data_IF_179723650132
#
_entry.id   IF_179723650132
#
_cell.length_a   1.000
_cell.length_b   1.000
_cell.length_c   1.000
_cell.angle_alpha   90.00
_cell.angle_beta   90.00
_cell.angle_gamma   90.00
#
_symmetry.space_group_name_H-M   'P 1'
#
loop_
_entity.id
_entity.type
_entity.pdbx_description
1 polymer ?
#
# COMPACT_ATOMS: atom_id res chain seq x y z
N UNK A 1 18.15 -12.25 -2.58
CA UNK A 1 17.54 -11.45 -1.60
C UNK A 1 17.18 -10.21 -2.85
N UNK A 2 16.06 -9.67 -2.88
CA UNK A 2 16.13 -8.35 -3.74
C UNK A 2 16.92 -7.11 -3.90
N UNK A 3 17.35 -6.65 -2.74
CA UNK A 3 18.52 -5.31 -2.73
C UNK A 3 19.78 -5.90 -2.77
N UNK A 4 20.24 -7.94 -2.55
CA UNK A 4 21.64 -7.84 -2.73
C UNK A 4 21.59 -7.98 -4.41
N UNK A 5 20.15 -8.48 -4.72
CA UNK A 5 20.38 -8.98 -6.30
C UNK A 5 20.64 -7.40 -7.25
N UNK A 6 19.85 -6.46 -6.83
CA UNK A 6 19.73 -4.79 -7.74
C UNK A 6 21.22 -4.20 -7.35
N UNK A 7 21.78 -4.30 -6.53
CA UNK A 7 23.06 -4.04 -5.88
C UNK A 7 24.30 -4.67 -6.51
N UNK A 8 23.99 -5.67 -6.93
CA UNK A 8 25.16 -6.32 -7.75
C UNK A 8 25.28 -6.12 -9.28
N UNK A 9 24.01 -5.36 -9.70
CA UNK A 9 23.65 -5.51 -11.16
C UNK A 9 23.97 -3.85 -11.21
N UNK A 10 25.28 -3.12 -11.56
CA UNK A 10 25.85 -2.10 -12.14
C UNK A 10 25.15 -1.39 -12.91
N UNK A 11 23.98 -1.90 -13.58
CA UNK A 11 23.25 -1.03 -15.41
C UNK A 11 22.26 -1.00 -14.66
N UNK A 12 21.67 -1.32 -13.16
CA UNK A 12 20.74 -0.23 -12.52
C UNK A 12 21.21 0.56 -11.41
N UNK A 13 22.50 -0.04 -10.99
CA UNK A 13 22.39 1.20 -9.90
C UNK A 13 23.74 1.51 -9.92
N UNK A 14 24.08 2.19 -10.77
CA UNK A 14 25.75 2.42 -11.25
C UNK A 14 26.28 3.78 -9.76
N UNK A 15 27.66 3.15 -9.22
CA UNK A 15 28.23 3.48 -8.12
C UNK A 15 27.14 4.15 -7.14
N UNK A 16 26.33 3.57 -6.80
CA UNK A 16 24.88 4.03 -5.57
C UNK A 16 24.66 2.26 -4.86
N UNK A 17 24.39 2.12 -3.78
CA UNK A 17 23.72 1.21 -3.00
C UNK A 17 22.67 1.20 -2.42
N UNK A 18 21.59 0.71 -2.63
CA UNK A 18 20.25 0.52 -2.07
C UNK A 18 20.33 -0.29 -0.65
N UNK A 19 19.81 0.36 -0.02
CA UNK A 19 19.59 0.22 1.93
C UNK A 19 19.16 0.27 2.27
N UNK A 20 18.15 -0.23 3.13
CA UNK A 20 17.03 -0.59 3.83
C UNK A 20 16.91 -0.37 5.61
N UNK A 21 16.05 0.34 6.29
CA UNK A 21 16.10 0.11 7.07
C UNK A 21 14.46 -0.64 7.49
N UNK A 22 14.28 -0.94 8.31
CA UNK A 22 13.32 -2.04 8.52
C UNK A 22 12.77 -1.61 10.07
N UNK A 23 11.25 -1.66 10.24
CA UNK A 23 10.63 -1.67 11.46
C UNK A 23 9.35 -2.59 11.61
N UNK A 24 8.94 -3.51 12.72
CA UNK A 24 8.01 -4.59 11.88
C UNK A 24 6.92 -4.03 13.72
N UNK A 25 5.70 -3.54 12.69
CA UNK A 25 4.68 -3.44 13.35
C UNK A 25 3.26 -4.23 13.57
N UNK A 26 2.69 -4.57 14.25
CA UNK A 26 1.33 -5.28 14.75
C UNK A 26 0.01 -4.87 13.65
N UNK A 27 -0.35 -5.49 12.54
CA UNK A 27 -0.98 -5.38 11.66
C UNK A 27 -1.78 -4.14 11.41
N UNK A 28 -2.86 -3.39 13.05
CA UNK A 28 -3.47 -2.47 12.74
C UNK A 28 -3.14 -1.48 14.31
N UNK A 29 -1.59 -1.49 14.39
CA UNK A 29 -1.15 -0.73 15.35
C UNK A 29 -1.16 0.66 14.27
N UNK A 30 -2.00 2.24 14.57
CA UNK A 30 -1.48 2.99 13.67
C UNK A 30 -0.21 3.79 14.23
N UNK A 31 -0.57 3.84 15.38
CA UNK A 31 0.90 4.50 16.47
C UNK A 31 1.72 4.19 16.20
N UNK A 32 2.09 3.05 16.55
CA UNK A 32 3.35 2.38 16.34
C UNK A 32 3.88 2.35 14.98
N UNK A 33 3.32 2.52 14.09
CA UNK A 33 3.47 2.78 12.40
C UNK A 33 3.55 3.93 11.90
N UNK A 34 2.91 5.04 12.55
CA UNK A 34 3.34 6.02 12.85
C UNK A 34 4.34 6.79 12.77
N UNK A 35 4.77 6.28 13.93
CA UNK A 35 6.03 6.39 15.54
C UNK A 35 7.24 6.11 14.10
N UNK A 36 7.34 4.56 13.32
CA UNK A 36 8.07 4.10 13.28
C UNK A 36 8.19 4.70 11.38
N UNK A 37 7.37 4.86 11.10
CA UNK A 37 7.43 5.81 9.72
C UNK A 37 8.62 7.21 10.00
N UNK A 38 8.33 8.10 11.36
CA UNK A 38 8.77 8.91 11.33
C UNK A 38 10.13 8.96 12.12
N UNK A 39 10.28 7.75 12.34
CA UNK A 39 12.02 7.62 13.04
C UNK A 39 12.40 7.06 11.36
N UNK A 40 12.35 6.31 10.63
CA UNK A 40 12.84 6.18 9.35
C UNK A 40 13.41 7.57 8.24
N UNK A 41 12.22 8.03 8.42
CA UNK A 41 12.09 9.65 7.96
C UNK A 41 13.46 10.54 8.24
N UNK A 42 13.46 10.59 9.87
CA UNK A 42 14.54 11.33 10.84
C UNK A 42 15.66 10.23 9.77
N UNK A 43 15.63 9.41 10.16
CA UNK A 43 17.05 8.28 9.73
C UNK A 43 17.54 9.08 7.92
N UNK A 44 16.75 9.52 7.26
CA UNK A 44 16.65 10.28 5.79
C UNK A 44 16.60 9.61 4.91
N UNK A 45 15.62 8.24 5.04
CA UNK A 45 14.94 7.45 4.00
C UNK A 45 14.12 8.75 2.97
N UNK A 46 14.47 7.98 1.69
CA UNK A 46 14.12 8.78 0.16
C UNK A 46 12.36 8.14 -0.57
N UNK A 47 12.31 7.11 0.38
CA UNK A 47 10.88 6.05 0.41
C UNK A 47 10.43 5.05 1.52
N UNK A 48 9.06 5.09 1.50
CA UNK A 48 8.83 4.13 2.99
C UNK A 48 7.98 2.88 2.13
N UNK A 49 8.26 2.07 2.44
CA UNK A 49 7.13 0.58 1.71
C UNK A 49 6.55 0.05 3.02
N UNK A 50 4.92 0.00 2.76
CA UNK A 50 4.34 -0.13 3.57
C UNK A 50 3.59 1.05 4.21
N UNK A 51 3.12 0.42 5.46
CA UNK A 51 2.39 -0.64 5.97
C UNK A 51 1.79 -1.52 5.45
N UNK A 52 1.38 -2.50 5.88
CA UNK A 52 0.48 -3.91 5.00
C UNK A 52 -0.93 -3.61 5.03
N UNK A 53 -1.68 -3.04 6.09
CA UNK A 53 -3.24 -2.60 6.22
C UNK A 53 -3.33 -1.25 5.40
N UNK A 54 -4.34 -1.12 4.96
CA UNK A 54 -5.17 0.10 3.98
C UNK A 54 -5.30 1.01 5.33
N UNK A 55 -5.87 0.68 6.28
CA UNK A 55 -5.61 1.71 7.28
C UNK A 55 -4.33 2.14 7.91
N UNK A 56 -3.37 1.80 7.92
CA UNK A 56 -2.35 1.99 8.34
C UNK A 56 -1.66 2.97 7.64
N UNK A 57 -1.39 2.05 6.05
CA UNK A 57 -1.29 2.81 4.64
C UNK A 57 -1.75 4.34 4.80
N UNK A 58 -3.01 4.70 4.95
CA UNK A 58 -3.81 5.76 5.02
C UNK A 58 -2.68 7.03 5.73
N UNK A 59 -2.57 6.39 7.35
CA UNK A 59 -2.45 7.14 8.55
C UNK A 59 -0.66 7.46 7.89
N UNK A 60 -0.04 6.67 7.44
CA UNK A 60 1.20 7.09 7.16
C UNK A 60 1.72 7.88 6.01
N UNK A 61 0.41 7.51 5.16
CA UNK A 61 0.12 8.35 3.99
C UNK A 61 0.32 9.91 4.35
N UNK A 62 -0.49 10.64 5.40
CA UNK A 62 -0.53 11.80 5.43
C UNK A 62 0.76 12.63 5.98
N UNK A 63 2.06 11.61 6.56
CA UNK A 63 2.76 11.69 6.85
C UNK A 63 4.04 12.57 5.84
N UNK A 64 4.15 10.82 4.90
CA UNK A 64 4.21 11.41 3.51
C UNK A 64 4.37 11.99 2.78
N UNK A 65 3.00 12.46 2.12
CA UNK A 65 2.58 13.44 1.34
C UNK A 65 2.80 15.03 1.53
N UNK A 66 2.95 14.94 3.33
CA UNK A 66 2.82 16.16 3.61
C UNK A 66 4.58 16.80 3.40
N UNK A 67 5.30 15.85 3.00
CA UNK A 67 7.18 15.85 3.23
C UNK A 67 7.65 15.27 1.89
N UNK A 68 6.37 15.39 0.74
CA UNK A 68 6.48 14.76 -0.57
C UNK A 68 7.17 13.73 -0.45
N UNK A 69 7.30 12.53 0.29
CA UNK A 69 7.95 11.42 0.51
C UNK A 69 7.31 10.67 -0.33
N UNK A 70 7.75 9.69 -1.47
CA UNK A 70 7.25 8.20 -2.05
C UNK A 70 6.96 7.27 -1.11
N UNK A 71 5.51 6.69 -1.14
CA UNK A 71 5.19 5.86 -0.26
C UNK A 71 4.78 4.28 -0.91
N UNK A 72 5.16 3.55 -1.07
CA UNK A 72 4.62 2.45 -1.77
C UNK A 72 4.19 1.37 -0.58
N UNK A 73 3.08 0.80 -1.08
CA UNK A 73 1.97 0.37 -0.31
C UNK A 73 1.52 -0.90 -0.99
N UNK A 74 2.39 -2.08 -0.89
CA UNK A 74 2.33 -3.25 -1.47
C UNK A 74 1.35 -4.35 -1.13
N UNK A 75 0.16 -4.08 -0.46
CA UNK A 75 -0.45 -5.14 0.26
C UNK A 75 -1.78 -4.56 0.23
N UNK A 76 -2.16 -3.45 0.59
CA UNK A 76 -2.77 -2.70 0.86
C UNK A 76 -3.77 -2.84 -0.07
N UNK A 77 -5.54 -3.26 -0.13
CA UNK A 77 -6.48 -3.59 -1.25
C UNK A 77 -8.05 -2.53 -1.22
N UNK A 78 -7.60 -1.48 -0.14
CA UNK A 78 -8.79 -0.69 -0.20
C UNK A 78 -9.38 0.33 -1.42
N UNK A 79 -10.76 0.26 -1.47
CA UNK A 79 -10.79 0.90 -2.80
C UNK A 79 -10.60 2.39 -2.79
N UNK A 80 -10.91 3.01 -1.71
CA UNK A 80 -10.29 4.10 -1.55
C UNK A 80 -9.10 5.12 -2.54
N UNK A 81 -7.95 4.01 -1.72
CA UNK A 81 -6.83 4.06 -2.10
C UNK A 81 -6.59 4.06 -3.85
N UNK A 82 -8.01 3.52 -4.38
CA UNK A 82 -7.82 3.64 -6.46
C UNK A 82 -8.48 5.08 -6.65
N UNK A 83 -8.98 5.37 -5.98
CA UNK A 83 -9.76 6.33 -6.63
C UNK A 83 -9.43 7.62 -6.28
N UNK A 84 -8.83 7.86 -5.88
CA UNK A 84 -8.52 9.04 -5.03
C UNK A 84 -7.03 9.62 -4.97
N UNK A 85 -6.28 9.33 -5.71
CA UNK A 85 -4.68 9.74 -6.20
C UNK A 85 -4.55 11.52 -6.06
N UNK A 86 -5.73 11.97 -5.69
CA UNK A 86 -6.05 13.22 -5.24
C UNK A 86 -5.67 13.61 -4.07
N UNK A 87 -5.98 12.76 -3.17
CA UNK A 87 -5.87 12.59 -1.64
C UNK A 87 -4.81 12.23 -1.40
N UNK A 88 -3.89 10.77 -1.85
CA UNK A 88 -2.99 10.03 -1.93
C UNK A 88 -1.57 10.54 -2.96
N UNK A 89 -1.15 11.80 -3.10
CA UNK A 89 -0.41 12.05 -3.94
C UNK A 89 1.19 11.80 -4.31
N UNK A 90 1.53 11.60 -3.04
CA UNK A 90 2.83 10.34 -3.18
C UNK A 90 2.71 9.07 -2.87
N UNK A 91 1.56 8.27 -2.99
CA UNK A 91 1.18 6.79 -2.52
C UNK A 91 1.42 6.08 -4.47
N UNK A 92 2.19 5.32 -4.46
CA UNK A 92 2.15 4.44 -5.06
C UNK A 92 1.90 2.54 -4.67
N UNK A 93 0.89 2.24 -5.78
CA UNK A 93 0.70 0.69 -5.00
C UNK A 93 0.92 -0.45 -5.57
N UNK A 94 1.07 -1.62 -5.65
CA UNK A 94 1.36 -2.92 -6.18
C UNK A 94 0.63 -3.97 -5.96
N UNK A 95 -0.27 -3.67 -5.56
CA UNK A 95 -1.69 -4.61 -5.21
C UNK A 95 -2.82 -4.42 -6.47
N UNK A 96 -3.66 -5.39 -6.74
CA UNK A 96 -4.28 -5.09 -8.13
C UNK A 96 -5.92 -4.61 -7.54
N UNK A 97 -5.87 -3.83 -8.10
CA UNK A 97 -7.91 -3.45 -8.03
C UNK A 97 -8.71 -4.39 -7.66
N UNK A 98 -9.23 -4.08 -6.48
CA UNK A 98 -10.15 -5.96 -6.50
C UNK A 98 -11.47 -5.75 -7.60
N UNK A 99 -11.43 -5.18 -8.76
CA UNK A 99 -12.79 -4.99 -9.79
C UNK A 99 -12.55 -6.84 -10.15
N UNK A 100 -11.70 -7.60 -9.76
CA UNK A 100 -11.71 -8.82 -10.32
C UNK A 100 -13.25 -9.89 -9.30
N UNK A 101 -13.08 -9.21 -8.27
CA UNK A 101 -14.03 -10.32 -7.59
C UNK A 101 -15.40 -9.39 -8.02
N UNK A 102 -15.50 -8.50 -8.21
CA UNK A 102 -17.29 -8.01 -8.78
C UNK A 102 -17.19 -8.93 -10.00
N UNK A 103 -16.67 -8.97 -10.78
CA UNK A 103 -16.47 -9.93 -12.26
C UNK A 103 -17.22 -10.83 -11.74
N UNK A 104 -16.10 -11.42 -11.05
CA UNK A 104 -16.52 -12.95 -10.58
C UNK A 104 -17.87 -12.84 -9.87
N UNK A 105 -18.66 -12.15 -8.67
CA UNK A 105 -19.62 -12.27 -8.82
C UNK A 105 -20.96 -12.09 -9.73
N UNK A 106 -20.44 -11.16 -11.23
CA UNK A 106 -21.56 -10.74 -11.68
C UNK A 106 -21.23 -11.90 -12.83
N UNK A 107 -20.36 -13.06 -12.97
CA UNK A 107 -20.62 -13.85 -13.90
C UNK A 107 -21.32 -14.88 -13.54
N UNK A 108 -20.87 -15.13 -11.39
CA UNK A 108 -22.20 -16.38 -10.90
C UNK A 108 -23.61 -15.91 -11.21
N UNK A 109 -23.66 -14.27 -11.13
CA UNK A 109 -25.20 -14.31 -11.24
C UNK A 109 -25.64 -14.26 -12.60
N UNK A 110 -25.05 -14.43 -13.49
CA UNK A 110 -25.38 -14.19 -14.66
C UNK A 110 -25.56 -15.62 -15.05
N UNK A 111 -24.53 -16.69 -14.51
CA UNK A 111 -24.89 -18.10 -14.84
C UNK A 111 -25.85 -18.88 -14.29
N UNK A 112 -26.35 -18.57 -12.95
CA UNK A 112 -27.55 -18.98 -12.27
C UNK A 112 -28.52 -18.07 -12.94
N UNK A 113 -28.52 -17.04 -13.47
CA UNK A 113 -29.60 -16.46 -13.64
C UNK A 113 -30.36 -15.70 -12.37
N UNK A 114 -29.52 -15.17 -11.32
CA UNK A 114 -29.69 -14.76 -10.60
C UNK A 114 -30.44 -13.30 -10.93
N UNK A 115 -31.61 -12.71 -10.57
CA UNK A 115 -31.68 -11.46 -10.66
C UNK A 115 -31.82 -10.61 -9.55
N UNK A 116 -31.79 -10.92 -7.78
CA UNK A 116 -32.05 -9.88 -6.70
C UNK A 116 -30.49 -10.45 -6.40
N UNK A 117 -29.96 -9.76 -5.34
CA UNK A 117 -28.81 -9.95 -4.38
C UNK A 117 -28.68 -8.72 -3.32
N UNK A 118 -28.41 -9.11 -2.08
CA UNK A 118 -28.50 -8.08 -1.19
C UNK A 118 -27.16 -8.21 -0.34
N UNK A 119 -26.49 -6.75 -0.59
CA UNK A 119 -24.94 -6.60 -0.14
C UNK A 119 -25.13 -6.26 1.45
N UNK A 120 -24.18 -6.85 2.57
CA UNK A 120 -23.89 -7.10 3.94
C UNK A 120 -22.48 -6.62 3.85
N UNK A 121 -22.39 -5.48 4.24
CA UNK A 121 -20.66 -4.81 4.38
C UNK A 121 -20.57 -4.59 5.75
N UNK A 122 -18.96 -4.41 6.24
CA UNK A 122 -18.35 -4.34 7.39
C UNK A 122 -18.59 -2.85 7.23
N UNK A 123 -17.97 -1.58 8.56
CA UNK A 123 -17.73 -0.77 8.30
C UNK A 123 -16.36 -0.31 7.89
N UNK A 124 -15.91 -1.30 8.02
CA UNK A 124 -13.67 -1.35 7.98
C UNK A 124 -13.96 -0.81 6.47
N UNK A 125 -12.12 -1.06 6.05
CA UNK A 125 -12.09 -0.55 5.16
C UNK A 125 -12.08 -1.59 3.73
N UNK A 126 -12.79 -2.73 3.83
CA UNK A 126 -12.34 -3.64 3.25
C UNK A 126 -14.09 -4.23 2.74
#
# INVERSE_FOLDING_TARGET
MAIAEINADSAILNGTTLEGISNTTAPLDVKRSVDSACYQIKQGVVAVIGPARSNVVKAVNYICSGLNLPQIAFAASDHSLFLSYQQYPSLLRLSSSGDSQSDAIMAVMEYFKWNKAVMITSSDDY
#
